data_IF_605239426324
#
_entry.id   IF_605239426324
#
_cell.length_a   1.000
_cell.length_b   1.000
_cell.length_c   1.000
_cell.angle_alpha   90.00
_cell.angle_beta   90.00
_cell.angle_gamma   90.00
#
_symmetry.space_group_name_H-M   'P 1'
#
loop_
_entity.id
_entity.type
_entity.pdbx_description
1 polymer ?
#
# COMPACT_ATOMS: atom_id res chain seq x y z
N UNK A 1 3.64 11.28 1.68
CA UNK A 1 3.48 10.49 2.79
C UNK A 1 4.19 11.33 3.90
N UNK A 2 5.38 10.97 4.14
CA UNK A 2 6.51 11.15 5.05
C UNK A 2 6.33 13.03 5.46
N UNK A 3 5.87 13.95 4.33
CA UNK A 3 6.19 15.27 4.51
C UNK A 3 4.57 14.97 5.27
N UNK A 4 3.46 14.45 4.69
CA UNK A 4 2.27 14.58 5.23
C UNK A 4 2.14 14.57 6.60
N UNK A 5 2.58 13.51 7.14
CA UNK A 5 2.89 12.61 8.41
C UNK A 5 3.88 13.88 9.57
N UNK A 6 4.72 14.77 8.90
CA UNK A 6 5.20 15.33 9.77
C UNK A 6 4.00 16.78 9.52
N UNK A 7 3.46 16.98 8.70
CA UNK A 7 2.38 18.39 8.83
C UNK A 7 1.39 17.80 9.45
N UNK A 8 0.87 16.58 9.62
CA UNK A 8 0.05 16.22 10.42
C UNK A 8 0.21 16.41 12.60
N UNK A 9 1.76 16.04 12.62
CA UNK A 9 2.27 16.43 13.76
C UNK A 9 2.40 17.92 14.19
N UNK A 10 2.99 18.70 13.56
CA UNK A 10 3.18 20.05 13.51
C UNK A 10 1.58 20.72 13.96
N UNK A 11 0.67 20.13 13.36
CA UNK A 11 -0.68 20.59 13.28
C UNK A 11 -1.61 20.04 14.96
N UNK A 12 -0.73 19.01 15.20
CA UNK A 12 -0.71 18.49 16.77
C UNK A 12 -1.97 17.08 16.89
N UNK A 13 -1.92 16.74 15.65
CA UNK A 13 -2.96 15.14 14.96
C UNK A 13 -2.14 14.12 16.11
N UNK A 14 -3.14 13.37 16.37
CA UNK A 14 -2.57 12.29 17.88
C UNK A 14 -2.38 11.18 16.69
N UNK A 15 -1.52 10.31 17.26
CA UNK A 15 -1.06 9.30 16.78
C UNK A 15 -2.38 7.98 15.99
N UNK A 16 -3.44 8.19 17.13
CA UNK A 16 -4.55 7.54 16.28
C UNK A 16 -5.18 8.44 14.92
N UNK A 17 -4.98 9.83 14.64
CA UNK A 17 -5.37 10.13 13.45
C UNK A 17 -3.97 10.04 12.04
N UNK A 18 -3.03 9.98 12.93
CA UNK A 18 -1.20 9.91 12.24
C UNK A 18 -1.86 8.07 11.61
N UNK A 19 -1.66 6.94 12.26
CA UNK A 19 -2.47 5.75 12.19
C UNK A 19 -3.49 5.19 11.14
N UNK A 20 -4.55 6.19 11.50
CA UNK A 20 -5.21 6.52 10.41
C UNK A 20 -5.29 6.21 9.08
N UNK A 21 -4.29 7.60 8.84
CA UNK A 21 -4.15 8.26 7.87
C UNK A 21 -2.60 7.20 6.98
N UNK A 22 -2.02 6.56 7.73
CA UNK A 22 -1.04 5.81 7.33
C UNK A 22 -1.77 4.27 6.99
N UNK A 23 -2.59 4.26 7.63
CA UNK A 23 -3.39 2.48 7.35
C UNK A 23 -4.05 3.03 6.07
N UNK A 24 -4.71 4.17 5.35
CA UNK A 24 -5.33 4.34 4.06
C UNK A 24 -3.58 4.70 2.82
N UNK A 25 -3.46 5.06 3.22
CA UNK A 25 -2.01 5.09 2.28
C UNK A 25 -1.05 3.97 2.06
N UNK A 26 -1.15 2.99 3.25
CA UNK A 26 0.09 1.78 3.47
C UNK A 26 -0.95 0.61 3.54
N UNK A 27 -0.37 -0.72 2.60
CA UNK A 27 -1.22 -1.92 2.90
C UNK A 27 -0.09 -2.81 2.93
N UNK A 28 0.39 -3.60 3.66
CA UNK A 28 1.05 -4.93 3.90
C UNK A 28 0.51 -6.05 3.46
N UNK A 29 0.64 -6.94 2.22
CA UNK A 29 -0.02 -7.89 2.05
C UNK A 29 1.25 -9.08 1.94
N UNK A 30 0.46 -9.82 2.54
CA UNK A 30 1.47 -11.15 2.56
C UNK A 30 0.75 -11.75 1.19
N UNK A 31 2.02 -12.17 0.32
CA UNK A 31 1.60 -13.13 -1.07
C UNK A 31 2.51 -14.35 -1.28
N UNK A 32 2.26 -15.31 -2.04
CA UNK A 32 2.51 -16.37 -2.00
C UNK A 32 4.15 -16.34 -2.75
N UNK A 33 5.34 -17.23 -3.11
CA UNK A 33 6.22 -17.44 -3.98
C UNK A 33 6.23 -17.05 -5.22
N UNK A 34 4.61 -17.93 -5.74
CA UNK A 34 4.08 -17.55 -7.03
C UNK A 34 4.14 -15.96 -7.43
N UNK A 35 3.36 -15.82 -6.65
CA UNK A 35 2.51 -14.16 -6.90
C UNK A 35 3.94 -13.35 -6.88
N UNK A 36 4.80 -13.22 -6.12
CA UNK A 36 5.95 -12.54 -5.58
C UNK A 36 7.00 -12.80 -6.68
N UNK A 37 7.20 -13.77 -7.54
CA UNK A 37 7.94 -14.35 -8.62
C UNK A 37 7.34 -13.22 -10.05
N UNK A 38 5.70 -13.64 -9.99
CA UNK A 38 5.05 -12.74 -10.78
C UNK A 38 5.14 -11.32 -10.76
N UNK A 39 5.41 -10.97 -9.67
CA UNK A 39 5.60 -9.20 -9.42
C UNK A 39 6.85 -8.57 -9.69
N UNK A 40 7.67 -9.62 -9.12
CA UNK A 40 9.46 -9.47 -9.09
C UNK A 40 9.72 -9.66 -11.03
N UNK A 41 9.79 -10.61 -11.25
CA UNK A 41 10.72 -10.86 -12.47
C UNK A 41 10.55 -10.06 -13.71
N UNK A 42 11.26 -9.74 -14.56
CA UNK A 42 11.69 -9.05 -15.14
C UNK A 42 11.03 -9.02 -17.09
N UNK A 43 11.00 -10.67 -16.90
CA UNK A 43 10.56 -11.24 -18.27
C UNK A 43 8.58 -11.78 -17.91
N UNK A 44 8.43 -11.67 -16.81
CA UNK A 44 7.20 -11.09 -16.22
C UNK A 44 6.60 -9.67 -16.08
N UNK A 45 5.62 -9.21 -14.87
CA UNK A 45 5.89 -8.21 -14.45
C UNK A 45 6.68 -6.98 -14.22
N UNK A 46 8.03 -7.21 -13.50
CA UNK A 46 9.08 -6.36 -13.25
C UNK A 46 8.76 -4.97 -12.22
N UNK A 47 7.89 -5.60 -11.45
CA UNK A 47 6.80 -4.29 -10.84
C UNK A 47 7.91 -4.10 -9.29
N UNK A 48 8.71 -4.78 -8.93
CA UNK A 48 9.29 -4.84 -7.65
C UNK A 48 9.40 -3.22 -7.21
N UNK A 49 9.87 -2.13 -7.99
CA UNK A 49 10.50 -1.25 -7.66
C UNK A 49 9.84 -0.08 -8.93
N UNK A 50 8.75 -0.61 -9.68
CA UNK A 50 8.16 0.54 -10.59
C UNK A 50 6.64 0.13 -10.77
N UNK A 51 6.37 1.36 -10.64
CA UNK A 51 4.86 1.18 -11.28
C UNK A 51 4.52 0.63 -12.62
N UNK A 52 2.85 0.20 -12.47
CA UNK A 52 2.48 -0.69 -14.48
C UNK A 52 2.88 0.25 -14.97
N UNK A 53 2.91 0.07 -17.02
CA UNK A 53 2.39 0.93 -17.70
C UNK A 53 1.33 1.62 -17.75
N UNK A 54 1.93 3.20 -17.87
CA UNK A 54 0.90 4.79 -18.11
C UNK A 54 0.81 4.45 -16.52
N UNK A 55 0.93 3.82 -15.46
CA UNK A 55 1.27 4.61 -14.65
C UNK A 55 1.18 6.61 -14.06
N UNK A 56 0.44 7.30 -13.65
CA UNK A 56 1.02 8.68 -13.72
C UNK A 56 1.00 9.03 -12.06
N UNK A 57 1.67 9.56 -11.54
CA UNK A 57 1.47 10.24 -10.38
C UNK A 57 -0.20 10.98 -10.50
N UNK A 58 -0.93 10.63 -8.75
CA UNK A 58 -2.10 10.82 -8.70
C UNK A 58 -3.03 9.26 -8.58
N UNK A 59 -2.54 8.57 -9.61
CA UNK A 59 -3.03 7.11 -9.43
C UNK A 59 -3.01 6.46 -8.50
N UNK A 60 -3.96 4.88 -8.64
CA UNK A 60 -4.19 4.06 -7.50
C UNK A 60 -2.62 3.54 -7.07
N UNK A 61 -1.99 3.85 -5.76
CA UNK A 61 -0.66 4.01 -5.06
C UNK A 61 -0.78 2.38 -4.94
N UNK A 62 -2.28 1.19 -4.97
CA UNK A 62 -2.11 -0.18 -4.49
C UNK A 62 -1.98 -0.76 -6.31
N UNK A 63 -1.63 -0.15 -7.70
CA UNK A 63 -1.92 -0.26 -9.21
C UNK A 63 -0.69 -1.77 -8.76
N UNK A 64 0.12 -2.17 -8.39
CA UNK A 64 1.02 -3.17 -8.52
C UNK A 64 0.24 -4.27 -7.71
N UNK A 65 -0.19 -4.30 -7.27
CA UNK A 65 -1.10 -5.24 -6.42
C UNK A 65 -2.26 -5.95 -7.41
N UNK A 66 -3.21 -4.92 -7.65
CA UNK A 66 -3.77 -5.66 -8.93
C UNK A 66 -3.68 -5.59 -10.26
N UNK A 67 -2.44 -5.11 -10.46
CA UNK A 67 -1.97 -5.85 -11.89
C UNK A 67 -0.87 -6.94 -12.10
N UNK A 68 -0.56 -7.33 -10.89
CA UNK A 68 -0.11 -8.45 -10.27
C UNK A 68 -1.21 -9.95 -10.20
N UNK A 69 -2.59 -9.22 -9.56
CA UNK A 69 -3.59 -10.05 -9.60
C UNK A 69 -3.39 -10.71 -8.26
N UNK A 70 -2.97 -9.44 -7.20
CA UNK A 70 -2.82 -9.98 -6.04
C UNK A 70 -3.73 -9.45 -5.04
N UNK A 71 -4.77 -10.58 -4.65
CA UNK A 71 -5.81 -9.99 -3.55
C UNK A 71 -5.45 -9.29 -2.11
N UNK A 72 -6.09 -8.26 -1.72
CA UNK A 72 -5.78 -7.69 -0.84
C UNK A 72 -7.56 -7.16 -0.25
N UNK A 73 -7.46 -7.34 1.06
CA UNK A 73 -8.75 -6.33 1.61
C UNK A 73 -8.02 -5.40 2.01
N UNK A 74 -9.20 -4.47 1.15
CA UNK A 74 -8.89 -2.85 1.88
C UNK A 74 -9.84 -2.96 3.54
N UNK A 75 -8.98 -3.35 4.25
CA UNK A 75 -9.65 -3.12 5.75
C UNK A 75 -10.37 -1.64 6.01
N UNK A 76 -11.89 -2.04 5.68
CA UNK A 76 -12.33 -0.89 6.04
C UNK A 76 -13.44 -1.25 7.44
N UNK A 77 -12.77 -2.05 8.16
CA UNK A 77 -13.37 -1.93 10.12
C UNK A 77 -12.44 -2.83 10.42
N UNK A 78 -12.21 -2.02 11.52
CA UNK A 78 -10.69 -1.75 12.93
C UNK A 78 -11.33 -2.97 13.34
N UNK A 79 -11.27 -4.29 13.14
CA UNK A 79 -11.32 -5.57 14.20
C UNK A 79 -9.87 -5.03 14.99
N UNK A 80 -9.86 -4.56 16.07
CA UNK A 80 -9.75 -4.43 17.75
C UNK A 80 -9.63 -6.38 17.88
N UNK A 81 -8.20 -7.00 17.38
CA UNK A 81 -7.80 -7.67 18.17
C UNK A 81 -7.42 -7.27 19.41
N UNK A 82 -7.57 -6.98 20.75
CA UNK A 82 -7.76 -7.66 22.02
C UNK A 82 -8.17 -8.60 22.39
N UNK A 83 -7.48 -9.61 22.31
CA UNK A 83 -7.66 -10.88 23.10
C UNK A 83 -6.49 -11.21 23.96
#
# INVERSE_FOLDING_TARGET
>A
MIKAVHDMLERGATDAQIAGFIRDHVKIVMISDEECSRLDRKDQLGLRQRMPAGWVFGDDIFARLTAAEIAWASTTEVDVLVG
#
